data_IF_289754780750
#
_entry.id   IF_289754780750
#
_cell.length_a   1.000
_cell.length_b   1.000
_cell.length_c   1.000
_cell.angle_alpha   90.00
_cell.angle_beta   90.00
_cell.angle_gamma   90.00
#
_symmetry.space_group_name_H-M   'P 1'
#
loop_
_entity.id
_entity.type
_entity.pdbx_description
1 polymer ?
#
# COMPACT_ATOMS: atom_id res chain seq x y z
N UNK A 1 0.01 -19.82 5.13
CA UNK A 1 -0.22 -20.23 3.87
C UNK A 1 0.44 -19.45 2.76
N UNK A 2 1.63 -20.27 2.73
CA UNK A 2 2.86 -19.50 1.99
C UNK A 2 2.46 -18.41 0.71
N UNK A 3 2.82 -17.09 1.03
CA UNK A 3 2.73 -16.25 -0.38
C UNK A 3 2.91 -16.88 -1.94
N UNK A 4 1.96 -16.21 -2.98
CA UNK A 4 2.22 -16.51 -3.97
C UNK A 4 2.32 -15.73 -5.40
N UNK A 5 2.53 -15.40 -6.15
CA UNK A 5 2.44 -14.35 -7.19
C UNK A 5 0.58 -13.35 -7.29
N UNK A 6 0.19 -14.64 -7.77
CA UNK A 6 -1.31 -14.37 -8.00
C UNK A 6 -1.45 -13.85 -6.69
N UNK A 7 -1.45 -13.56 -5.28
CA UNK A 7 -2.25 -13.15 -4.15
C UNK A 7 -1.39 -11.92 -4.09
N UNK A 8 0.08 -11.84 -4.63
CA UNK A 8 0.70 -10.33 -4.21
C UNK A 8 0.32 -9.29 -5.48
N UNK A 9 0.26 -9.65 -6.20
CA UNK A 9 -0.59 -9.37 -7.73
C UNK A 9 -1.90 -8.69 -7.36
N UNK A 10 -3.06 -9.45 -7.09
CA UNK A 10 -4.15 -9.35 -6.76
C UNK A 10 -4.10 -8.16 -5.57
N UNK A 11 -3.49 -8.48 -4.41
CA UNK A 11 -3.55 -7.62 -2.94
C UNK A 11 -2.95 -5.84 -3.92
N UNK A 12 -2.15 -6.03 -4.55
CA UNK A 12 -1.53 -4.78 -4.98
C UNK A 12 -2.95 -3.89 -5.88
N UNK A 13 -3.16 -4.72 -6.48
CA UNK A 13 -4.16 -4.45 -7.83
C UNK A 13 -5.29 -3.60 -6.31
N UNK A 14 -5.67 -4.17 -5.74
CA UNK A 14 -6.69 -4.10 -4.81
C UNK A 14 -6.64 -2.72 -3.90
N UNK A 15 -4.95 -2.57 -3.23
CA UNK A 15 -4.44 -1.59 -2.71
C UNK A 15 -4.59 -0.48 -4.24
N UNK A 16 -4.03 -0.13 -4.74
CA UNK A 16 -4.04 0.60 -5.80
C UNK A 16 -5.86 1.19 -6.35
N UNK A 17 -6.60 0.18 -6.30
CA UNK A 17 -8.04 0.48 -6.35
C UNK A 17 -8.65 1.66 -4.93
N UNK A 18 -8.16 0.95 -3.78
CA UNK A 18 -8.69 1.71 -2.77
C UNK A 18 -7.70 2.91 -1.99
N UNK A 19 -6.58 2.86 -2.48
CA UNK A 19 -5.79 4.24 -2.67
C UNK A 19 -6.76 5.49 -3.55
N UNK A 20 -6.79 4.75 -5.10
CA UNK A 20 -7.64 5.68 -5.59
C UNK A 20 -8.72 6.50 -5.66
N UNK A 21 -9.10 5.18 -4.29
CA UNK A 21 -10.69 6.00 -3.99
C UNK A 21 -10.86 6.62 -2.76
N UNK A 22 -9.82 6.76 -1.99
CA UNK A 22 -9.38 7.32 -1.13
C UNK A 22 -9.28 8.80 -1.55
N UNK A 23 -8.30 8.92 -2.66
CA UNK A 23 -7.58 10.04 -2.90
C UNK A 23 -9.03 11.05 -3.40
N UNK A 24 -9.76 10.18 -4.73
CA UNK A 24 -11.20 10.27 -5.02
C UNK A 24 -12.37 11.22 -3.89
N UNK A 25 -11.88 10.83 -2.61
CA UNK A 25 -12.55 11.09 -1.48
C UNK A 25 -12.61 12.30 -0.74
N UNK A 26 -11.21 12.65 -1.48
CA UNK A 26 -10.35 13.59 -0.67
C UNK A 26 -9.76 13.14 0.71
N UNK A 27 -9.48 12.53 1.20
CA UNK A 27 -9.59 12.01 2.38
C UNK A 27 -7.31 12.33 2.09
N UNK A 28 -7.04 12.68 3.07
CA UNK A 28 -5.83 13.43 3.09
C UNK A 28 -4.91 12.78 3.47
N UNK A 29 -3.57 12.66 2.94
CA UNK A 29 -2.36 12.18 2.95
C UNK A 29 -1.01 12.82 2.73
N UNK A 30 -0.31 12.93 3.55
CA UNK A 30 0.89 14.09 3.13
C UNK A 30 1.95 13.26 2.43
N UNK A 31 3.16 13.76 1.98
CA UNK A 31 3.96 12.96 1.83
C UNK A 31 5.16 12.33 2.61
N UNK A 32 5.12 13.16 3.78
CA UNK A 32 5.71 13.16 5.18
C UNK A 32 4.99 11.51 6.08
N UNK A 33 3.74 11.67 5.94
CA UNK A 33 2.94 10.60 6.41
C UNK A 33 2.81 9.28 5.85
N UNK A 34 3.14 9.19 4.43
CA UNK A 34 3.54 8.07 3.48
C UNK A 34 4.96 7.68 3.87
N UNK A 35 6.01 8.54 4.18
CA UNK A 35 7.35 8.17 4.35
C UNK A 35 7.24 7.44 5.59
N UNK A 36 6.72 8.45 6.42
CA UNK A 36 6.81 7.71 8.62
C UNK A 36 5.90 6.49 8.13
N UNK A 37 5.17 6.46 7.68
CA UNK A 37 4.19 4.96 7.93
C UNK A 37 4.90 3.87 7.10
N UNK A 38 5.76 4.27 5.62
CA UNK A 38 6.36 3.13 5.66
C UNK A 38 7.65 2.37 5.78
N UNK A 39 8.21 3.69 6.18
CA UNK A 39 9.82 3.13 6.72
C UNK A 39 9.26 2.39 8.28
N UNK A 40 8.14 2.65 9.19
CA UNK A 40 8.06 1.83 9.67
C UNK A 40 7.02 0.37 9.17
N UNK A 41 6.96 0.11 8.45
CA UNK A 41 5.94 -0.88 8.32
C UNK A 41 4.88 -0.74 8.45
N UNK A 42 4.54 0.13 8.42
CA UNK A 42 2.85 0.23 9.00
C UNK A 42 2.16 0.84 8.34
N UNK A 43 2.41 1.37 6.56
CA UNK A 43 1.44 1.94 6.38
C UNK A 43 0.32 1.80 5.56
N UNK A 44 0.08 0.24 5.33
CA UNK A 44 -1.71 -0.22 5.02
C UNK A 44 -2.04 -0.43 6.40
N UNK A 45 -1.54 -0.77 7.78
CA UNK A 45 -1.99 -0.12 9.24
C UNK A 45 -2.52 0.86 9.46
N UNK A 46 -1.46 1.92 9.26
CA UNK A 46 -2.36 3.35 9.38
C UNK A 46 -3.24 3.39 8.25
N UNK A 47 -3.44 3.16 7.04
CA UNK A 47 -4.34 3.42 6.12
C UNK A 47 -6.34 3.00 6.91
N UNK A 48 -6.08 1.70 7.02
CA UNK A 48 -7.13 1.13 7.59
C UNK A 48 -7.60 1.88 9.14
N UNK A 49 -6.57 2.60 10.13
CA UNK A 49 -6.70 2.91 10.95
C UNK A 49 -7.37 4.33 10.94
N UNK A 50 -6.84 4.77 9.55
CA UNK A 50 -7.40 6.51 9.09
C UNK A 50 -8.83 6.11 8.86
N UNK A 51 -8.61 5.23 7.81
CA UNK A 51 -9.72 5.43 6.84
C UNK A 51 -10.40 4.35 6.06
N UNK A 52 -10.62 3.59 7.36
CA UNK A 52 -10.75 1.78 7.08
C UNK A 52 -12.37 2.00 6.96
N UNK A 53 -12.57 2.97 7.62
CA UNK A 53 -14.89 2.99 7.35
C UNK A 53 -15.01 3.35 5.73
N UNK A 54 -13.95 4.14 5.27
CA UNK A 54 -14.48 4.21 3.61
C UNK A 54 -13.66 2.79 2.83
N UNK A 55 -12.82 2.25 3.22
CA UNK A 55 -12.30 0.75 2.51
C UNK A 55 -13.29 -0.19 2.32
N UNK A 56 -13.44 -0.74 1.25
CA UNK A 56 -14.29 -1.26 0.65
C UNK A 56 -14.08 -2.88 -0.13
N UNK A 57 -13.17 -3.20 -0.39
CA UNK A 57 -12.75 -4.27 -0.70
C UNK A 57 -11.23 -4.38 -0.72
N UNK A 58 -11.09 -5.19 0.53
CA UNK A 58 -9.48 -5.12 0.73
C UNK A 58 -9.01 -5.79 2.18
N UNK A 59 -10.60 -6.17 2.13
CA UNK A 59 -10.52 -7.14 4.03
C UNK A 59 -9.38 -8.16 3.89
N UNK A 60 -9.32 -8.70 2.92
CA UNK A 60 -7.50 -9.08 2.90
C UNK A 60 -6.58 -8.73 3.78
N UNK A 61 -6.05 -7.56 3.58
CA UNK A 61 -5.46 -6.48 3.71
C UNK A 61 -5.97 -5.45 5.05
N UNK A 62 -6.69 -5.68 6.08
CA UNK A 62 -7.20 -5.51 6.62
C UNK A 62 -6.81 -6.12 8.16
N UNK A 63 -6.05 -5.29 9.11
CA UNK A 63 -5.34 -6.52 10.32
C UNK A 63 -6.27 -6.26 11.86
N UNK A 64 -7.39 -5.63 11.78
CA UNK A 64 -8.63 -5.89 12.82
C UNK A 64 -9.22 -7.10 12.06
N UNK A 65 -9.09 -8.00 10.69
CA UNK A 65 -9.96 -8.84 10.45
C UNK A 65 -9.14 -9.80 10.80
N UNK A 66 -9.80 -11.26 11.74
CA UNK A 66 -9.33 -12.40 11.36
C UNK A 66 -8.92 -12.88 10.87
N UNK A 67 -9.43 -12.94 9.57
CA UNK A 67 -9.45 -13.51 8.11
C UNK A 67 -8.23 -12.97 7.41
N UNK A 68 -7.67 -11.79 7.89
CA UNK A 68 -6.97 -11.04 6.68
C UNK A 68 -5.57 -12.29 6.43
N UNK A 69 -4.98 -11.76 5.65
CA UNK A 69 -4.15 -12.52 5.15
C UNK A 69 -2.57 -12.03 5.71
N UNK A 70 -2.24 -12.18 6.84
CA UNK A 70 -1.03 -12.06 7.34
C UNK A 70 0.24 -12.07 6.77
N UNK A 71 0.32 -12.84 6.08
CA UNK A 71 1.93 -13.07 5.40
C UNK A 71 1.97 -11.78 4.55
N UNK A 72 0.69 -11.68 3.78
CA UNK A 72 0.69 -10.51 2.23
C UNK A 72 0.53 -9.11 3.11
N UNK A 73 0.00 -8.96 4.03
CA UNK A 73 0.12 -7.76 4.92
C UNK A 73 1.71 -7.61 5.41
N UNK A 74 2.23 -8.31 5.71
CA UNK A 74 3.89 -7.98 5.91
C UNK A 74 4.20 -7.95 5.14
N UNK A 75 4.43 -8.34 3.85
CA UNK A 75 5.30 -8.68 3.12
C UNK A 75 5.07 -7.29 1.75
N UNK A 76 4.19 -6.84 1.80
CA UNK A 76 3.65 -5.24 1.08
C UNK A 76 4.37 -4.67 2.21
N UNK A 77 4.02 -4.45 3.75
CA UNK A 77 4.37 -3.36 4.36
C UNK A 77 5.97 -3.47 4.65
N UNK A 78 6.53 -4.69 4.81
CA UNK A 78 8.58 -4.37 4.37
C UNK A 78 8.41 -3.75 2.71
N UNK A 79 7.73 -4.37 1.45
CA UNK A 79 8.16 -3.86 0.70
C UNK A 79 7.81 -2.22 0.64
N UNK A 80 6.82 -1.69 0.57
CA UNK A 80 6.71 -0.44 1.27
C UNK A 80 7.87 0.56 1.91
N UNK A 81 7.97 -0.28 2.69
CA UNK A 81 9.38 0.18 3.50
C UNK A 81 10.72 0.03 2.36
N UNK A 82 11.16 -0.73 1.72
CA UNK A 82 12.08 -1.18 0.59
C UNK A 82 12.43 0.10 -0.18
N UNK A 83 10.60 0.22 -0.75
CA UNK A 83 10.40 0.93 -2.13
C UNK A 83 10.68 2.72 -1.57
N UNK A 84 9.92 3.10 0.02
CA UNK A 84 10.32 4.45 0.31
C UNK A 84 11.60 4.84 0.53
N UNK A 85 12.69 3.62 0.96
CA UNK A 85 13.81 4.04 1.21
C UNK A 85 14.75 4.19 0.10
N UNK A 86 14.19 3.95 -1.03
CA UNK A 86 14.86 3.63 -2.51
C UNK A 86 14.35 4.95 -3.45
N UNK A 87 13.21 5.67 -3.54
CA UNK A 87 12.41 6.22 -4.25
C UNK A 87 11.99 7.42 -3.68
N UNK A 88 12.09 8.59 -4.39
CA UNK A 88 11.83 9.73 -4.23
C UNK A 88 10.98 10.42 -4.84
N UNK A 89 9.85 11.98 -4.29
CA UNK A 89 8.85 11.95 -5.45
C UNK A 89 9.38 12.11 -6.92
N UNK A 90 10.57 12.83 -7.13
CA UNK A 90 11.21 13.25 -8.13
C UNK A 90 11.59 11.47 -9.23
N UNK A 91 11.58 10.41 -8.71
CA UNK A 91 11.64 9.14 -9.01
C UNK A 91 10.13 9.02 -10.17
N UNK A 92 9.38 9.48 -9.44
CA UNK A 92 8.21 8.91 -10.82
C UNK A 92 7.63 10.44 -11.14
N UNK A 93 8.61 11.47 -10.93
CA UNK A 93 7.78 12.79 -11.30
C UNK A 93 6.72 13.36 -10.53
N UNK A 94 6.61 12.77 -9.74
CA UNK A 94 5.51 13.31 -8.45
C UNK A 94 6.00 14.64 -7.61
N UNK A 95 5.47 15.40 -7.47
CA UNK A 95 6.21 16.74 -6.38
C UNK A 95 5.26 16.91 -5.58
N UNK A 96 3.90 16.65 -5.26
CA UNK A 96 3.07 16.59 -4.02
C UNK A 96 1.60 16.04 -3.72
N UNK A 97 1.91 14.54 -4.69
CA UNK A 97 0.33 13.96 -4.22
C UNK A 97 0.79 12.64 -3.74
N UNK A 98 0.70 12.40 -2.44
CA UNK A 98 1.01 10.88 -1.57
C UNK A 98 0.62 9.78 -2.34
N UNK A 99 -0.39 9.95 -2.72
CA UNK A 99 -1.60 8.97 -3.15
C UNK A 99 -0.74 8.54 -4.77
N UNK A 100 -0.85 9.36 -5.08
CA UNK A 100 0.10 9.15 -6.20
C UNK A 100 1.54 8.15 -6.43
N UNK A 101 2.23 8.88 -5.02
CA UNK A 101 3.53 7.83 -4.98
C UNK A 101 2.97 6.95 -4.33
N UNK A 102 2.35 6.48 -3.64
CA UNK A 102 1.36 5.07 -2.94
C UNK A 102 1.22 4.32 -4.08
N UNK A 103 0.48 4.78 -4.86
CA UNK A 103 -0.04 4.08 -6.03
C UNK A 103 1.72 3.32 -6.80
N UNK A 104 2.41 4.28 -7.22
CA UNK A 104 3.37 3.93 -7.95
C UNK A 104 4.40 3.15 -7.76
N UNK A 105 4.46 3.21 -6.05
CA UNK A 105 5.43 2.13 -5.23
C UNK A 105 4.29 0.47 -5.28
N UNK A 106 2.92 0.81 -4.91
CA UNK A 106 1.99 -0.56 -4.90
C UNK A 106 2.03 -1.18 -6.47
N UNK A 107 2.54 -0.49 -7.35
CA UNK A 107 2.37 -0.87 -8.83
C UNK A 107 3.41 -1.82 -8.85
N UNK A 108 4.60 -1.36 -8.25
CA UNK A 108 6.01 -1.61 -8.60
C UNK A 108 6.18 -3.15 -7.78
N UNK A 109 5.80 -2.82 -6.30
CA UNK A 109 5.03 -4.14 -5.38
C UNK A 109 4.64 -5.45 -5.97
N UNK A 110 3.54 -5.03 -7.05
CA UNK A 110 3.02 -5.78 -7.77
C UNK A 110 3.79 -6.35 -8.71
N UNK A 111 4.91 -5.53 -9.47
CA UNK A 111 5.92 -6.65 -10.37
C UNK A 111 6.75 -7.44 -9.70
N UNK A 112 7.14 -7.25 -8.31
CA UNK A 112 7.73 -8.38 -7.42
C UNK A 112 7.31 -10.25 -7.50
N UNK A 113 5.63 -9.97 -8.10
CA UNK A 113 5.18 -11.13 -8.23
C UNK A 113 5.96 -11.82 -9.20
N UNK A 114 6.75 -11.55 -10.07
CA UNK A 114 7.26 -11.94 -11.34
C UNK A 114 8.67 -12.39 -11.15
N UNK A 115 9.24 -12.83 -9.91
CA UNK A 115 10.22 -13.02 -9.35
C UNK A 115 9.88 -13.93 -7.85
N UNK A 116 8.76 -13.99 -7.35
CA UNK A 116 7.71 -15.28 -6.81
C UNK A 116 7.85 -16.41 -7.35
#
# INVERSE_FOLDING_TARGET
>A
MKLNAERLRDGSQWLIRELTRLSQLNRPLTLDEFYQFSENEIFIHKLFEKYGEFIRALDNLNPSKNTHDAELLEYMENAFSRHANAISPNSYGVVDDAYLLAINVTASIGREADDL
#
